data_IF_873805038174
#
_entry.id   IF_873805038174
#
_cell.length_a   1.000
_cell.length_b   1.000
_cell.length_c   1.000
_cell.angle_alpha   90.00
_cell.angle_beta   90.00
_cell.angle_gamma   90.00
#
_symmetry.space_group_name_H-M   'P 1'
#
loop_
_entity.id
_entity.type
_entity.pdbx_description
1 polymer ?
#
# COMPACT_ATOMS: atom_id res chain seq x y z
N UNK A 1 -3.43 24.27 -28.74
CA UNK A 1 -2.85 23.89 -29.47
C UNK A 1 -3.91 23.34 -31.09
N UNK A 2 -3.30 23.98 -32.30
CA UNK A 2 -4.39 23.19 -33.44
C UNK A 2 -3.95 21.73 -33.57
N UNK A 3 -4.45 20.95 -33.74
CA UNK A 3 -4.67 19.60 -34.36
C UNK A 3 -3.23 19.38 -35.66
N UNK A 4 -3.52 20.48 -36.18
CA UNK A 4 -2.39 20.92 -37.87
C UNK A 4 -1.07 21.01 -37.03
N UNK A 5 -1.05 21.42 -36.23
CA UNK A 5 0.41 21.90 -35.73
C UNK A 5 0.90 20.38 -35.25
N UNK A 6 0.01 19.93 -33.93
CA UNK A 6 0.46 18.25 -33.72
C UNK A 6 1.14 16.93 -34.95
N UNK A 7 0.05 17.72 -35.63
CA UNK A 7 0.30 16.78 -36.70
C UNK A 7 1.68 16.67 -37.57
N UNK A 8 2.00 18.23 -38.08
CA UNK A 8 3.03 18.51 -38.58
C UNK A 8 4.57 18.51 -37.63
N UNK A 9 4.33 18.35 -36.52
CA UNK A 9 5.30 17.89 -35.18
C UNK A 9 5.77 16.51 -35.41
N UNK A 10 4.50 16.06 -35.25
CA UNK A 10 4.68 14.08 -35.58
C UNK A 10 5.68 13.95 -36.72
N UNK A 11 5.15 14.70 -37.86
CA UNK A 11 5.37 14.38 -39.19
C UNK A 11 6.84 13.99 -39.48
N UNK A 12 7.82 15.59 -38.93
CA UNK A 12 9.18 15.75 -38.68
C UNK A 12 9.80 15.10 -37.70
N UNK A 13 8.82 14.90 -36.70
CA UNK A 13 10.11 13.60 -36.01
C UNK A 13 10.04 12.38 -36.43
N UNK A 14 9.02 12.16 -37.45
CA UNK A 14 9.16 10.75 -38.06
C UNK A 14 9.79 10.84 -39.34
N UNK A 15 10.00 11.76 -40.05
CA UNK A 15 10.26 11.93 -41.34
C UNK A 15 11.69 12.72 -41.66
N UNK A 16 12.11 13.11 -40.64
CA UNK A 16 13.15 14.33 -40.66
C UNK A 16 13.90 14.70 -42.15
N UNK A 17 14.16 13.61 -42.64
CA UNK A 17 15.16 13.79 -43.52
C UNK A 17 14.33 14.22 -44.77
N UNK A 18 13.10 13.72 -45.15
CA UNK A 18 12.18 13.53 -45.88
C UNK A 18 11.68 15.20 -46.05
N UNK A 19 11.42 15.89 -44.78
CA UNK A 19 11.51 16.85 -44.69
C UNK A 19 12.15 17.91 -44.89
N UNK A 20 13.22 18.02 -44.67
CA UNK A 20 14.90 18.49 -44.94
C UNK A 20 14.74 18.67 -46.49
N UNK A 21 14.74 17.55 -46.59
CA UNK A 21 14.86 17.64 -48.26
C UNK A 21 13.81 18.39 -49.19
N UNK A 22 12.49 18.52 -48.78
CA UNK A 22 11.29 19.20 -49.16
C UNK A 22 11.79 20.96 -48.93
N UNK A 23 12.54 21.02 -48.18
CA UNK A 23 12.52 22.17 -47.10
C UNK A 23 13.46 22.82 -48.85
N UNK A 24 15.01 21.76 -48.48
CA UNK A 24 15.98 22.40 -49.59
C UNK A 24 15.15 23.06 -50.84
N UNK A 25 14.49 21.86 -51.56
CA UNK A 25 14.39 21.67 -52.91
C UNK A 25 13.15 23.68 -52.96
N UNK A 26 12.39 23.54 -52.11
CA UNK A 26 11.42 25.07 -52.21
C UNK A 26 12.20 26.24 -52.03
N UNK A 27 13.45 26.37 -51.17
CA UNK A 27 14.48 26.83 -50.89
C UNK A 27 14.98 27.42 -52.31
N UNK A 28 15.53 26.24 -53.41
CA UNK A 28 16.35 26.23 -54.44
C UNK A 28 15.73 26.51 -55.41
N UNK A 29 14.26 25.87 -55.32
CA UNK A 29 13.01 26.53 -56.26
C UNK A 29 12.55 28.49 -56.60
N UNK A 30 12.70 28.86 -55.16
CA UNK A 30 12.59 29.90 -55.02
C UNK A 30 13.88 31.08 -55.51
N UNK A 31 15.00 30.53 -55.36
CA UNK A 31 16.26 30.68 -55.70
C UNK A 31 16.24 30.92 -57.33
N UNK A 32 15.74 30.13 -57.73
CA UNK A 32 15.68 29.42 -59.53
C UNK A 32 14.38 30.52 -60.35
N UNK A 33 13.44 30.37 -59.22
CA UNK A 33 12.25 31.60 -59.37
C UNK A 33 12.90 32.82 -59.85
N UNK A 34 13.46 33.24 -58.77
CA UNK A 34 14.23 34.79 -58.89
C UNK A 34 15.02 34.94 -59.56
N UNK A 35 16.04 33.75 -59.93
CA UNK A 35 17.62 34.05 -61.08
C UNK A 35 16.54 34.43 -62.12
N UNK A 36 15.68 33.78 -63.10
CA UNK A 36 14.80 33.98 -63.50
C UNK A 36 13.61 35.06 -64.09
N UNK A 37 13.04 35.75 -63.50
CA UNK A 37 12.91 37.01 -62.81
C UNK A 37 14.16 37.99 -63.19
N UNK A 38 15.54 38.01 -62.74
CA UNK A 38 16.23 38.89 -62.98
C UNK A 38 16.93 38.67 -64.58
N UNK A 39 17.06 37.32 -65.11
CA UNK A 39 16.97 37.26 -66.84
C UNK A 39 16.38 38.08 -67.38
N UNK A 40 15.25 37.67 -66.95
CA UNK A 40 13.46 38.65 -67.60
C UNK A 40 13.63 39.89 -68.09
N UNK A 41 14.88 40.75 -67.09
CA UNK A 41 15.16 41.90 -66.90
C UNK A 41 16.13 42.22 -67.17
N UNK A 42 17.01 41.67 -68.30
CA UNK A 42 17.97 41.93 -69.13
C UNK A 42 19.22 41.42 -68.58
N UNK A 43 19.43 40.80 -67.09
CA UNK A 43 20.71 40.55 -66.86
C UNK A 43 21.45 39.46 -67.04
N UNK A 44 22.24 39.45 -67.74
CA UNK A 44 23.30 38.64 -67.68
C UNK A 44 22.97 36.94 -66.78
N UNK A 45 23.25 35.54 -67.14
CA UNK A 45 22.93 34.27 -66.40
C UNK A 45 23.78 34.30 -65.26
N UNK A 46 25.16 34.80 -65.27
CA UNK A 46 25.81 34.34 -63.85
C UNK A 46 25.20 35.85 -63.20
N UNK A 47 25.51 36.71 -63.75
CA UNK A 47 24.98 38.40 -62.79
C UNK A 47 23.38 37.59 -62.25
N UNK A 48 22.42 37.27 -62.73
CA UNK A 48 21.49 36.73 -62.71
C UNK A 48 20.85 35.95 -60.97
N UNK A 49 22.20 34.72 -61.21
CA UNK A 49 22.28 33.47 -60.21
C UNK A 49 22.73 34.54 -58.55
N UNK A 50 23.59 35.11 -59.00
CA UNK A 50 24.43 35.97 -58.43
C UNK A 50 23.89 36.85 -57.54
N UNK A 51 22.77 37.71 -57.97
CA UNK A 51 22.03 38.69 -57.67
C UNK A 51 21.24 38.32 -57.00
N UNK A 52 20.12 36.79 -57.28
CA UNK A 52 19.41 36.30 -56.73
C UNK A 52 19.46 35.56 -55.40
N UNK A 53 20.95 35.41 -55.27
CA UNK A 53 21.74 34.96 -53.96
C UNK A 53 21.80 35.53 -53.16
N UNK A 54 22.58 37.47 -53.46
CA UNK A 54 22.84 38.10 -52.69
C UNK A 54 21.51 38.63 -52.34
N UNK A 55 20.40 38.52 -52.96
CA UNK A 55 19.16 39.33 -52.76
C UNK A 55 18.09 38.27 -51.51
N UNK A 56 18.05 37.04 -51.98
CA UNK A 56 17.80 36.30 -50.42
C UNK A 56 18.35 36.01 -49.46
N UNK A 57 19.75 36.14 -49.59
CA UNK A 57 20.93 36.33 -48.09
C UNK A 57 21.19 34.88 -47.68
N UNK A 58 21.34 35.17 -46.50
CA UNK A 58 22.24 33.87 -46.18
C UNK A 58 21.10 32.46 -46.38
N UNK A 59 20.82 31.44 -47.29
CA UNK A 59 20.24 30.52 -47.14
C UNK A 59 20.48 29.05 -46.12
N UNK A 60 21.36 29.31 -45.26
CA UNK A 60 21.55 28.89 -44.11
C UNK A 60 20.99 29.02 -42.99
N UNK A 61 21.08 30.38 -43.19
CA UNK A 61 20.29 30.86 -42.13
C UNK A 61 18.81 30.71 -41.44
N UNK A 62 18.19 30.92 -43.75
CA UNK A 62 16.87 31.37 -43.42
C UNK A 62 16.49 29.82 -43.25
N UNK A 63 17.33 28.83 -43.36
CA UNK A 63 17.25 27.33 -43.08
C UNK A 63 16.79 26.91 -41.69
N UNK A 64 17.85 27.26 -40.61
CA UNK A 64 18.04 27.28 -39.38
C UNK A 64 16.78 28.13 -38.66
N UNK A 65 16.14 29.32 -38.97
CA UNK A 65 15.49 30.06 -38.97
C UNK A 65 13.58 29.44 -39.14
N UNK A 66 13.82 28.38 -40.14
CA UNK A 66 12.99 27.92 -40.47
C UNK A 66 12.79 26.43 -39.52
N UNK A 67 13.71 26.06 -39.23
CA UNK A 67 13.99 24.94 -38.27
C UNK A 67 13.34 24.97 -36.84
N UNK A 68 14.39 26.62 -36.34
CA UNK A 68 13.50 26.97 -34.85
C UNK A 68 11.91 27.50 -34.85
N UNK A 69 11.31 27.99 -36.09
CA UNK A 69 9.92 27.97 -36.26
C UNK A 69 9.31 26.82 -35.95
N UNK A 70 9.69 25.40 -36.59
CA UNK A 70 9.01 24.29 -36.04
C UNK A 70 8.82 23.56 -34.64
N UNK A 71 9.75 23.88 -33.87
CA UNK A 71 9.94 23.67 -32.71
C UNK A 71 10.13 22.19 -31.92
N UNK A 72 11.23 21.66 -33.07
CA UNK A 72 11.29 20.40 -32.87
C UNK A 72 12.72 20.35 -32.14
N UNK A 73 13.69 21.27 -32.22
CA UNK A 73 15.12 21.57 -31.83
C UNK A 73 15.23 20.48 -30.49
N UNK A 74 14.58 20.98 -29.88
CA UNK A 74 14.54 20.56 -28.36
C UNK A 74 14.65 18.83 -28.36
N UNK A 75 13.58 18.45 -29.04
CA UNK A 75 13.75 17.08 -29.71
C UNK A 75 14.63 16.31 -29.98
N UNK A 76 15.59 16.97 -31.14
CA UNK A 76 16.20 16.69 -32.36
C UNK A 76 17.88 16.69 -31.01
N UNK A 77 17.66 17.94 -30.10
CA UNK A 77 19.08 18.56 -29.13
C UNK A 77 18.93 17.37 -28.05
N UNK A 78 17.57 17.06 -27.81
CA UNK A 78 17.78 16.02 -26.30
C UNK A 78 17.78 14.51 -27.42
N UNK A 79 17.39 14.19 -28.30
CA UNK A 79 18.13 12.60 -29.03
C UNK A 79 19.17 12.90 -29.36
N UNK A 80 20.13 13.76 -29.45
CA UNK A 80 21.64 14.16 -29.61
C UNK A 80 22.10 13.77 -27.74
N UNK A 81 21.73 14.45 -27.53
CA UNK A 81 22.43 14.62 -25.78
C UNK A 81 22.25 13.29 -25.24
N UNK A 82 20.91 12.62 -25.39
CA UNK A 82 20.82 11.30 -25.18
C UNK A 82 21.81 10.01 -25.31
N UNK A 83 21.93 10.26 -26.72
CA UNK A 83 23.08 9.26 -27.77
C UNK A 83 24.62 9.63 -27.21
N UNK A 84 25.08 10.87 -26.78
CA UNK A 84 26.05 11.21 -26.46
C UNK A 84 26.30 10.87 -25.13
N UNK A 85 25.28 11.07 -24.15
CA UNK A 85 25.54 10.56 -22.68
C UNK A 85 25.29 9.09 -22.65
N UNK A 86 24.84 8.31 -23.59
CA UNK A 86 25.01 6.69 -23.20
C UNK A 86 26.05 6.38 -23.93
N UNK A 87 26.96 7.02 -24.88
CA UNK A 87 28.29 6.69 -25.42
C UNK A 87 29.55 7.18 -24.10
N UNK A 88 29.14 8.50 -23.34
CA UNK A 88 29.70 8.54 -22.61
C UNK A 88 29.89 7.65 -21.17
N UNK A 89 28.18 7.54 -20.86
CA UNK A 89 28.55 5.96 -20.06
C UNK A 89 29.31 5.00 -20.58
N UNK A 90 29.37 4.55 -21.70
CA UNK A 90 30.01 3.26 -22.15
C UNK A 90 31.36 3.40 -21.89
N UNK A 91 31.98 4.44 -21.88
CA UNK A 91 33.26 4.90 -21.81
C UNK A 91 33.84 4.85 -20.38
N UNK A 92 33.01 5.37 -19.41
CA UNK A 92 33.42 5.45 -18.45
C UNK A 92 32.57 4.13 -17.26
N UNK A 93 32.81 2.79 -17.71
CA UNK A 93 32.25 1.64 -17.56
C UNK A 93 32.21 1.93 -15.56
N UNK A 94 33.39 2.21 -14.90
CA UNK A 94 33.19 1.75 -13.21
C UNK A 94 32.33 2.53 -12.73
N UNK A 95 32.27 3.89 -13.52
CA UNK A 95 31.70 4.90 -12.78
C UNK A 95 29.84 4.46 -13.04
N UNK A 96 29.78 4.47 -14.05
CA UNK A 96 28.35 3.67 -14.45
C UNK A 96 28.18 2.91 -13.80
N UNK A 97 28.39 1.68 -13.57
CA UNK A 97 28.24 0.75 -12.60
C UNK A 97 27.91 0.96 -11.08
N UNK A 98 28.78 2.31 -10.89
CA UNK A 98 28.73 2.45 -9.18
C UNK A 98 27.45 3.65 -9.03
N UNK A 99 27.09 4.34 -10.01
CA UNK A 99 26.32 5.21 -10.21
C UNK A 99 25.05 4.62 -10.42
N UNK A 100 24.69 3.50 -11.05
CA UNK A 100 23.65 2.79 -11.37
C UNK A 100 23.60 1.59 -10.17
N UNK A 101 24.31 1.22 -9.56
CA UNK A 101 24.24 0.26 -8.26
C UNK A 101 23.92 1.27 -7.20
N UNK A 102 23.96 2.50 -6.98
CA UNK A 102 23.97 3.29 -5.90
C UNK A 102 22.30 4.10 -6.42
N UNK A 103 21.83 4.55 -7.39
CA UNK A 103 20.45 4.22 -7.96
C UNK A 103 19.56 3.54 -7.47
N UNK A 104 20.18 2.01 -8.55
CA UNK A 104 19.62 0.85 -7.85
C UNK A 104 18.87 0.56 -6.81
N UNK A 105 20.24 0.48 -5.58
CA UNK A 105 19.96 0.74 -4.29
C UNK A 105 18.70 1.73 -3.28
N UNK A 106 18.86 2.95 -3.96
CA UNK A 106 18.13 3.65 -3.42
C UNK A 106 16.61 3.73 -3.85
N UNK A 107 16.13 3.69 -5.17
CA UNK A 107 15.26 3.74 -5.51
C UNK A 107 14.61 1.58 -5.01
N UNK A 108 15.35 0.67 -5.18
CA UNK A 108 14.99 -0.70 -4.81
C UNK A 108 14.80 -0.67 -3.12
N UNK A 109 15.43 -0.21 -2.67
CA UNK A 109 15.26 0.22 -0.62
C UNK A 109 14.28 1.03 -0.66
N UNK A 110 13.60 1.89 -1.42
CA UNK A 110 12.70 2.94 -0.55
C UNK A 110 11.40 2.72 -1.63
N UNK A 111 11.25 1.63 -2.45
CA UNK A 111 10.03 0.93 -3.04
C UNK A 111 9.50 -0.46 -2.47
N UNK A 112 10.70 -0.60 -1.89
CA UNK A 112 10.87 -2.44 -1.23
C UNK A 112 9.37 -1.64 0.74
N UNK A 113 10.37 -0.50 0.44
CA UNK A 113 10.10 -0.15 2.24
C UNK A 113 8.29 0.52 2.06
N UNK A 114 8.08 0.79 1.13
CA UNK A 114 6.92 1.59 0.73
C UNK A 114 5.96 0.58 0.28
N UNK A 115 6.62 -0.17 -0.24
CA UNK A 115 5.29 -1.46 -0.68
C UNK A 115 5.19 -2.15 0.09
N UNK A 116 5.74 -2.48 1.40
CA UNK A 116 5.51 -3.07 2.88
C UNK A 116 4.82 -2.39 3.48
N UNK A 117 5.07 -1.24 3.69
CA UNK A 117 4.10 0.15 3.99
C UNK A 117 2.94 0.29 3.63
N UNK A 118 2.20 0.16 1.99
CA UNK A 118 1.02 0.08 1.55
C UNK A 118 0.50 -0.59 2.19
N UNK A 119 0.81 -2.18 2.02
CA UNK A 119 0.57 -3.24 2.01
C UNK A 119 -0.26 -3.51 3.55
N UNK A 120 0.50 -3.17 4.42
CA UNK A 120 0.38 -3.35 6.20
C UNK A 120 -0.53 -2.14 6.37
N UNK A 121 -0.26 -1.03 5.97
CA UNK A 121 -0.91 0.20 6.48
C UNK A 121 -1.73 1.19 5.79
N UNK A 122 -2.04 0.48 4.54
CA UNK A 122 -2.64 1.99 3.42
C UNK A 122 -3.39 0.78 2.88
N UNK A 123 -2.96 -0.36 2.15
CA UNK A 123 -4.67 -0.89 1.96
C UNK A 123 -5.80 -1.47 2.54
N UNK A 124 -6.94 -1.32 1.92
CA UNK A 124 -8.24 -1.90 2.45
C UNK A 124 -8.57 -2.99 2.36
N UNK A 125 -8.82 -3.86 3.30
CA UNK A 125 -9.75 -5.34 3.26
C UNK A 125 -10.04 -5.65 2.63
N UNK A 126 -9.73 -6.32 1.46
CA UNK A 126 -10.20 -7.10 0.19
C UNK A 126 -11.90 -7.53 0.61
N UNK A 127 -12.67 -6.98 0.90
CA UNK A 127 -14.06 -7.32 1.09
C UNK A 127 -15.05 -6.36 0.90
N UNK A 128 -16.45 -6.94 0.46
CA UNK A 128 -17.22 -5.49 0.20
C UNK A 128 -17.68 -4.61 1.26
N UNK A 129 -17.37 -3.17 0.52
CA UNK A 129 -17.88 -2.19 1.61
C UNK A 129 -16.68 -2.02 3.00
N UNK A 130 -15.47 -2.07 2.32
CA UNK A 130 -14.84 -2.09 3.59
C UNK A 130 -14.74 -0.48 4.75
N UNK A 131 -15.27 0.30 3.72
CA UNK A 131 -15.62 1.69 5.09
C UNK A 131 -16.65 1.54 6.16
N UNK A 132 -17.39 1.03 5.59
CA UNK A 132 -18.84 0.38 6.80
C UNK A 132 -18.37 -0.51 7.76
N UNK A 133 -16.82 -0.85 7.97
CA UNK A 133 -16.44 -1.89 8.69
C UNK A 133 -16.01 -0.56 10.04
N UNK A 134 -16.44 -1.24 11.22
CA UNK A 134 -16.03 -0.51 12.38
C UNK A 134 -15.20 -1.62 13.83
N UNK A 135 -14.52 -1.01 13.54
CA UNK A 135 -13.60 -1.55 14.96
C UNK A 135 -13.99 -1.34 16.49
N UNK A 136 -13.94 -1.86 17.92
CA UNK A 136 -14.21 -1.56 18.96
C UNK A 136 -12.69 -1.36 19.98
N UNK A 137 -12.70 -0.23 20.40
CA UNK A 137 -11.53 -0.21 21.64
C UNK A 137 -12.84 0.21 22.79
N UNK A 138 -11.77 0.09 24.06
CA UNK A 138 -12.25 0.61 24.92
C UNK A 138 -10.82 1.53 25.55
N UNK A 139 -11.00 2.63 26.48
CA UNK A 139 -9.83 3.43 27.31
C UNK A 139 -10.70 3.47 28.90
N UNK A 140 -9.60 3.51 29.53
CA UNK A 140 -9.85 3.82 31.08
C UNK A 140 -9.01 4.51 31.66
N UNK A 141 -9.26 5.55 32.40
CA UNK A 141 -7.86 6.25 32.74
C UNK A 141 -7.44 5.45 34.21
N UNK A 142 -6.13 6.09 34.41
CA UNK A 142 -5.21 4.96 35.32
C UNK A 142 -4.61 4.03 35.31
N UNK A 143 -3.01 3.63 36.00
CA UNK A 143 -2.43 2.38 35.70
C UNK A 143 -2.75 1.20 36.17
N UNK A 144 -3.66 1.08 37.00
CA UNK A 144 -4.22 -0.12 37.68
C UNK A 144 -5.76 0.90 37.83
N UNK A 145 -7.35 0.06 36.69
CA UNK A 145 -8.29 0.07 36.76
C UNK A 145 -8.87 -0.69 36.91
N UNK A 146 -9.72 -1.16 38.10
CA UNK A 146 -10.22 -1.84 39.16
C UNK A 146 -11.11 -2.78 37.62
N UNK A 147 -11.78 -2.23 36.97
CA UNK A 147 -12.34 -3.05 36.13
C UNK A 147 -11.66 -3.86 34.83
N UNK A 148 -10.22 -3.58 35.13
CA UNK A 148 -9.59 -4.54 34.02
C UNK A 148 -9.21 -5.56 34.63
N UNK A 149 -9.54 -6.63 34.45
CA UNK A 149 -9.22 -7.79 35.21
C UNK A 149 -7.32 -8.43 34.78
N UNK A 150 -6.74 -8.28 35.60
CA UNK A 150 -5.57 -9.21 35.84
C UNK A 150 -5.45 -10.61 34.31
N UNK A 151 -6.68 -10.49 33.80
CA UNK A 151 -6.62 -11.64 32.57
C UNK A 151 -6.99 -10.86 31.18
N UNK A 152 -6.47 -9.74 30.92
CA UNK A 152 -6.36 -9.36 29.42
C UNK A 152 -5.90 -10.26 28.24
N UNK A 153 -6.01 -11.11 27.14
CA UNK A 153 -5.74 -11.93 26.20
C UNK A 153 -4.96 -11.26 25.12
N UNK A 154 -4.12 -10.79 24.81
CA UNK A 154 -4.09 -9.69 23.73
C UNK A 154 -3.17 -8.00 24.14
N UNK A 155 -3.64 -7.17 23.40
CA UNK A 155 -2.56 -6.12 23.67
C UNK A 155 -3.41 -5.17 24.68
N UNK A 156 -2.65 -5.13 25.84
CA UNK A 156 -3.21 -3.93 27.04
C UNK A 156 -2.07 -2.97 26.48
N UNK A 157 -2.33 -1.70 26.22
CA UNK A 157 -1.72 -0.51 26.62
C UNK A 157 -1.81 0.41 27.47
N UNK A 158 -0.63 0.62 27.84
CA UNK A 158 -0.27 1.72 28.90
C UNK A 158 0.20 2.82 28.49
N UNK A 159 -0.51 4.02 28.53
CA UNK A 159 0.30 5.19 27.60
C UNK A 159 -1.00 6.44 28.47
N UNK A 160 0.11 7.91 28.34
CA UNK A 160 -0.25 9.11 28.91
C UNK A 160 -1.07 9.71 27.29
N UNK A 161 -1.68 10.60 27.55
CA UNK A 161 -2.42 11.82 26.96
C UNK A 161 -1.69 12.87 26.84
N UNK A 162 -1.96 13.81 25.93
CA UNK A 162 -1.24 15.00 25.85
C UNK A 162 -1.56 15.86 27.23
N UNK A 163 -2.65 15.69 28.02
CA UNK A 163 -2.22 16.40 29.13
C UNK A 163 -1.07 15.48 30.44
N UNK A 164 -1.03 14.39 30.22
CA UNK A 164 -0.07 13.86 31.03
C UNK A 164 -0.72 13.02 31.69
N UNK A 165 -2.47 12.50 31.76
CA UNK A 165 -3.08 11.68 32.49
C UNK A 165 -2.69 9.98 31.77
N UNK A 166 -2.50 9.15 32.94
CA UNK A 166 -2.26 7.89 32.03
C UNK A 166 -3.68 7.03 31.93
N UNK A 167 -3.48 6.14 31.25
CA UNK A 167 -4.80 5.29 30.83
C UNK A 167 -3.88 3.68 30.02
N UNK A 168 -4.88 2.85 30.54
CA UNK A 168 -5.18 1.98 29.67
C UNK A 168 -6.12 1.56 29.08
N UNK A 169 -5.75 1.18 27.37
CA UNK A 169 -6.65 0.45 26.33
C UNK A 169 -6.38 -1.00 25.84
N UNK A 170 -7.49 -1.65 25.51
CA UNK A 170 -7.61 -2.57 24.71
C UNK A 170 -8.63 -2.73 23.82
N UNK A 171 -8.15 -3.80 22.64
CA UNK A 171 -9.64 -4.33 21.88
C UNK A 171 -9.77 -5.22 21.71
N UNK A 172 -9.28 -5.96 23.42
CA UNK A 172 -10.22 -7.51 23.90
C UNK A 172 -10.89 -7.12 24.67
N UNK A 173 -12.29 -7.55 24.70
CA UNK A 173 -13.30 -8.00 25.29
C UNK A 173 -13.84 -8.93 26.25
N UNK A 174 -14.68 -9.33 27.28
CA UNK A 174 -15.21 -10.20 27.61
C UNK A 174 -15.98 -10.86 26.74
N UNK A 175 -16.60 -12.20 26.70
CA UNK A 175 -17.45 -12.95 25.74
C UNK A 175 -18.78 -12.19 26.13
N UNK A 176 -18.99 -12.16 27.46
CA UNK A 176 -20.18 -11.12 27.87
C UNK A 176 -20.67 -9.70 27.26
N UNK A 177 -19.67 -9.15 26.87
CA UNK A 177 -19.84 -8.00 26.43
C UNK A 177 -20.05 -8.41 24.91
N UNK A 178 -19.28 -8.96 24.64
CA UNK A 178 -19.74 -9.31 23.13
C UNK A 178 -21.10 -10.47 22.79
N UNK A 179 -21.71 -10.88 24.03
CA UNK A 179 -22.82 -11.32 23.63
C UNK A 179 -23.92 -10.65 23.78
N UNK A 180 -23.95 -9.06 24.72
CA UNK A 180 -24.50 -8.35 25.04
C UNK A 180 -24.91 -7.14 23.90
N UNK A 181 -23.67 -7.18 23.10
CA UNK A 181 -23.80 -6.37 21.66
C UNK A 181 -24.24 -7.37 20.81
N UNK A 182 -24.15 -8.43 20.59
CA UNK A 182 -25.18 -8.74 19.58
C UNK A 182 -26.49 -8.91 19.94
N UNK A 183 -26.68 -9.33 21.25
CA UNK A 183 -28.22 -9.54 21.20
C UNK A 183 -28.99 -7.90 21.34
N UNK A 184 -28.52 -6.99 20.74
CA UNK A 184 -29.29 -6.33 21.59
C UNK A 184 -29.35 -5.42 20.24
N UNK A 185 -30.66 -5.39 19.84
CA UNK A 185 -31.82 -4.76 18.85
C UNK A 185 -31.50 -3.37 18.64
N UNK A 186 -31.20 -2.69 19.25
CA UNK A 186 -31.07 -1.35 19.03
C UNK A 186 -29.67 -0.51 18.58
N UNK A 187 -28.85 -1.28 18.11
CA UNK A 187 -27.62 -0.94 17.89
C UNK A 187 -27.91 -1.02 15.48
N UNK A 188 -27.43 -0.19 15.48
CA UNK A 188 -27.11 0.63 13.87
C UNK A 188 -26.22 -0.02 13.36
N UNK A 189 -25.40 -1.09 14.00
CA UNK A 189 -24.64 -1.98 13.21
C UNK A 189 -24.63 -3.48 13.47
N UNK A 190 -24.10 -4.40 12.80
CA UNK A 190 -24.14 -5.72 13.09
C UNK A 190 -22.55 -6.14 13.27
N UNK A 191 -22.57 -6.83 14.49
CA UNK A 191 -21.26 -6.97 15.81
C UNK A 191 -20.88 -8.34 15.30
N UNK A 192 -19.65 -8.66 15.28
CA UNK A 192 -18.94 -10.08 14.71
C UNK A 192 -17.65 -9.86 16.09
N UNK A 193 -17.44 -11.17 16.34
CA UNK A 193 -16.34 -11.25 17.29
C UNK A 193 -15.21 -12.26 16.85
N UNK A 194 -13.86 -12.07 16.89
CA UNK A 194 -12.60 -12.73 16.63
C UNK A 194 -11.76 -12.61 17.41
N UNK A 195 -10.98 -14.06 17.98
CA UNK A 195 -9.79 -13.93 18.46
C UNK A 195 -8.64 -14.48 18.66
N UNK A 196 -7.20 -14.57 18.00
CA UNK A 196 -6.04 -15.36 17.27
C UNK A 196 -5.48 -15.81 18.89
N UNK A 197 -5.12 -17.00 18.32
CA UNK A 197 -4.51 -18.23 18.88
C UNK A 197 -3.22 -19.08 18.23
N UNK A 198 -2.05 -19.49 18.75
CA UNK A 198 -1.46 -19.96 18.51
C UNK A 198 -2.23 -21.47 18.58
N UNK A 199 -1.77 -22.40 17.90
CA UNK A 199 -2.90 -23.98 18.10
C UNK A 199 -1.55 -25.19 17.43
N UNK A 200 -2.01 -26.42 18.18
CA UNK A 200 -0.90 -27.60 17.26
C UNK A 200 -2.49 -28.03 17.05
N UNK A 201 -2.36 -28.65 16.24
CA UNK A 201 -3.00 -29.22 14.37
C UNK A 201 -2.69 -30.80 14.44
N UNK A 202 -2.93 -31.72 14.73
CA UNK A 202 -3.10 -33.06 14.32
C UNK A 202 -3.53 -33.08 12.87
N UNK A 203 -3.07 -33.41 11.86
CA UNK A 203 -3.28 -33.31 10.16
C UNK A 203 -2.97 -34.90 9.58
N UNK A 204 -3.74 -35.64 9.27
CA UNK A 204 -3.39 -37.21 9.35
C UNK A 204 -2.51 -37.86 9.72
N UNK A 205 -2.43 -37.90 11.45
CA UNK A 205 -1.27 -38.18 12.14
C UNK A 205 0.21 -37.89 12.36
N UNK A 206 0.08 -36.18 11.52
CA UNK A 206 0.96 -35.36 12.13
C UNK A 206 0.77 -33.65 12.97
N UNK A 207 1.98 -34.20 13.96
CA UNK A 207 1.37 -33.02 14.53
C UNK A 207 2.08 -31.19 14.10
N UNK A 208 1.21 -30.16 13.86
CA UNK A 208 1.75 -29.33 13.28
C UNK A 208 1.47 -28.36 13.94
N UNK A 209 2.36 -27.15 14.33
CA UNK A 209 1.96 -25.79 14.91
C UNK A 209 1.28 -24.89 13.94
N UNK A 210 0.52 -24.33 14.29
CA UNK A 210 -0.72 -23.65 13.00
C UNK A 210 -1.14 -21.87 13.66
N UNK A 211 -1.33 -21.31 12.87
CA UNK A 211 -2.20 -20.19 13.69
C UNK A 211 -4.00 -20.77 13.48
N UNK A 212 -4.40 -20.17 14.49
CA UNK A 212 -5.70 -20.44 14.37
C UNK A 212 -6.65 -19.19 15.29
N UNK A 213 -8.02 -19.13 14.54
CA UNK A 213 -8.91 -17.80 15.13
C UNK A 213 -10.05 -18.32 15.77
N UNK A 214 -10.95 -18.32 16.90
CA UNK A 214 -12.23 -17.49 17.19
C UNK A 214 -12.95 -17.15 16.30
N UNK A 215 -14.10 -17.11 16.00
CA UNK A 215 -14.71 -16.06 15.35
C UNK A 215 -16.33 -16.43 15.64
N UNK A 216 -16.84 -15.51 15.43
CA UNK A 216 -18.76 -15.78 15.54
C UNK A 216 -18.54 -15.77 14.21
N UNK A 217 -20.16 -17.27 14.51
CA UNK A 217 -20.63 -17.83 13.63
C UNK A 217 -21.44 -16.55 12.40
N UNK A 218 -22.03 -15.40 12.42
CA UNK A 218 -21.24 -14.15 11.59
C UNK A 218 -20.45 -13.73 11.11
N UNK A 219 -19.55 -13.91 11.20
CA UNK A 219 -17.93 -13.55 10.90
C UNK A 219 -18.15 -13.25 9.56
N UNK A 220 -17.96 -14.24 8.76
CA UNK A 220 -17.99 -14.59 7.54
C UNK A 220 -19.16 -13.75 6.76
N UNK A 221 -20.22 -13.89 6.95
CA UNK A 221 -21.45 -13.25 5.96
C UNK A 221 -21.47 -11.71 6.71
N UNK A 222 -20.89 -11.48 7.95
CA UNK A 222 -21.19 -9.72 8.18
C UNK A 222 -19.79 -8.99 7.15
N UNK A 223 -18.30 -9.75 7.03
CA UNK A 223 -17.84 -9.45 6.03
C UNK A 223 -18.14 -9.40 4.67
N UNK A 224 -18.91 -10.18 4.34
CA UNK A 224 -19.21 -10.08 2.96
C UNK A 224 -18.52 -11.26 2.53
N UNK A 225 -17.68 -12.61 3.01
CA UNK A 225 -16.41 -13.30 2.51
C UNK A 225 -17.10 -14.40 1.98
N UNK A 226 -17.59 -14.78 1.04
CA UNK A 226 -17.95 -16.51 0.74
C UNK A 226 -16.59 -17.08 0.43
N UNK A 227 -16.60 -18.70 0.84
CA UNK A 227 -16.15 -19.29 0.55
C UNK A 227 -15.46 -19.93 -1.12
N UNK A 228 -14.46 -20.55 -1.33
CA UNK A 228 -14.25 -20.52 -2.83
C UNK A 228 -14.81 -22.44 -2.90
N UNK A 229 -14.78 -23.22 -1.74
CA UNK A 229 -15.29 -24.62 -1.83
C UNK A 229 -15.74 -24.64 -0.33
N UNK A 230 -16.93 -25.66 -0.31
CA UNK A 230 -17.98 -26.08 0.48
C UNK A 230 -18.66 -24.91 1.10
N UNK A 231 -18.83 -24.59 2.32
CA UNK A 231 -19.44 -23.53 2.99
C UNK A 231 -18.84 -22.85 4.14
N UNK A 232 -19.32 -21.75 4.41
CA UNK A 232 -18.99 -20.95 5.15
C UNK A 232 -19.58 -21.06 6.41
N UNK A 233 -18.79 -20.60 7.81
CA UNK A 233 -19.17 -20.83 8.98
C UNK A 233 -20.70 -19.80 9.25
N UNK A 234 -21.55 -20.34 10.06
CA UNK A 234 -22.72 -19.49 10.31
C UNK A 234 -23.57 -19.88 11.67
N UNK A 235 -24.33 -19.37 12.17
CA UNK A 235 -24.65 -18.62 13.52
C UNK A 235 -24.99 -20.33 13.86
N UNK A 236 -25.44 -21.15 13.36
CA UNK A 236 -25.75 -22.37 14.00
C UNK A 236 -24.35 -22.98 14.22
N UNK A 237 -23.38 -22.59 13.56
CA UNK A 237 -22.21 -23.60 14.09
C UNK A 237 -21.58 -22.71 15.53
N UNK A 238 -22.61 -21.65 15.75
CA UNK A 238 -21.51 -20.94 16.98
C UNK A 238 -22.75 -21.56 18.21
N UNK A 239 -23.38 -22.26 18.08
CA UNK A 239 -24.32 -22.83 19.30
C UNK A 239 -23.37 -23.94 20.11
N UNK A 240 -23.85 -24.19 20.70
CA UNK A 240 -23.18 -25.04 21.96
C UNK A 240 -23.48 -26.71 21.77
N UNK A 241 -24.47 -26.82 21.11
CA UNK A 241 -24.91 -28.06 20.12
C UNK A 241 -24.43 -28.52 19.30
N UNK A 242 -23.76 -27.79 18.94
CA UNK A 242 -23.46 -28.07 17.37
C UNK A 242 -21.91 -28.56 17.18
N UNK A 243 -22.04 -29.64 16.03
CA UNK A 243 -20.75 -30.35 16.06
C UNK A 243 -19.85 -29.48 15.42
N UNK A 244 -18.19 -29.82 15.77
CA UNK A 244 -17.66 -28.86 15.66
C UNK A 244 -16.56 -28.53 14.28
N UNK A 245 -17.34 -27.50 13.49
CA UNK A 245 -16.55 -27.37 12.29
C UNK A 245 -15.89 -26.35 11.93
N UNK A 246 -14.98 -26.32 10.84
CA UNK A 246 -13.97 -25.43 10.43
C UNK A 246 -13.92 -24.89 9.25
N UNK A 247 -13.37 -23.84 8.86
CA UNK A 247 -12.79 -23.12 7.57
C UNK A 247 -11.34 -22.82 7.73
N UNK A 248 -10.79 -23.73 6.40
CA UNK A 248 -9.40 -23.19 6.11
C UNK A 248 -9.06 -21.65 5.17
N UNK A 249 -8.13 -21.58 5.45
CA UNK A 249 -7.68 -20.37 4.66
C UNK A 249 -6.97 -21.37 3.36
N UNK A 250 -7.03 -20.26 2.12
CA UNK A 250 -6.31 -20.80 0.88
C UNK A 250 -4.72 -21.08 1.04
N UNK A 251 -4.24 -20.75 1.90
CA UNK A 251 -2.89 -21.34 2.17
C UNK A 251 -2.23 -22.60 2.31
N UNK A 252 -3.78 -22.36 4.02
CA UNK A 252 -3.78 -23.74 4.58
C UNK A 252 -3.95 -24.84 3.51
N UNK A 253 -4.60 -24.81 3.56
CA UNK A 253 -5.05 -25.78 2.07
C UNK A 253 -4.04 -26.26 1.04
N UNK A 254 -3.10 -25.29 0.34
CA UNK A 254 -2.46 -25.54 -0.55
C UNK A 254 -1.06 -26.38 0.44
N UNK A 255 -0.92 -25.79 1.28
CA UNK A 255 0.36 -26.07 2.31
C UNK A 255 0.10 -27.55 3.19
N UNK A 256 -0.99 -27.46 3.45
CA UNK A 256 -1.26 -28.65 4.65
C UNK A 256 -1.68 -29.75 4.25
N UNK A 257 -3.03 -29.55 2.82
CA UNK A 257 -3.60 -30.20 2.44
C UNK A 257 -3.45 -30.75 0.99
N UNK A 258 -2.28 -29.87 0.41
CA UNK A 258 -1.68 -30.55 -1.19
C UNK A 258 -2.66 -29.58 -2.02
N UNK A 259 -3.86 -28.66 -1.48
CA UNK A 259 -4.49 -28.25 -2.40
C UNK A 259 -5.37 -29.43 -3.08
N UNK A 260 -5.64 -30.56 -2.56
CA UNK A 260 -7.22 -31.32 -2.73
C UNK A 260 -8.11 -31.36 -2.49
N UNK A 261 -9.21 -31.91 -2.87
CA UNK A 261 -10.51 -31.17 -2.96
C UNK A 261 -10.96 -31.98 -1.72
N UNK A 262 -10.98 -33.32 -1.54
CA UNK A 262 -10.85 -34.44 -0.63
C UNK A 262 -10.73 -33.53 1.58
N UNK A 263 -10.19 -32.14 1.13
CA UNK A 263 -9.72 -31.76 2.22
C UNK A 263 -11.17 -31.47 2.99
N UNK A 264 -12.23 -31.17 2.20
CA UNK A 264 -13.34 -30.72 3.01
C UNK A 264 -14.09 -32.26 2.94
N UNK A 265 -14.56 -32.00 4.12
CA UNK A 265 -15.12 -33.17 5.14
C UNK A 265 -14.01 -34.11 5.44
N UNK A 266 -13.06 -33.58 6.06
CA UNK A 266 -11.49 -34.19 6.71
C UNK A 266 -12.09 -34.05 8.31
N UNK A 267 -11.51 -34.30 8.99
CA UNK A 267 -11.48 -34.29 10.58
C UNK A 267 -10.32 -34.62 10.74
N UNK A 268 -10.45 -33.20 11.49
CA UNK A 268 -8.77 -32.64 12.23
C UNK A 268 -8.64 -32.32 13.55
N UNK A 269 -7.83 -32.67 14.44
CA UNK A 269 -7.67 -32.31 15.98
C UNK A 269 -7.27 -30.94 16.45
N UNK A 270 -7.50 -30.27 16.86
CA UNK A 270 -6.37 -29.03 17.28
C UNK A 270 -7.27 -28.36 19.02
N UNK A 271 -5.75 -28.65 19.36
CA UNK A 271 -5.87 -28.43 20.16
C UNK A 271 -6.55 -29.42 21.25
N UNK A 272 -6.54 -30.71 21.02
CA UNK A 272 -7.53 -32.26 21.79
C UNK A 272 -9.13 -31.64 20.74
N UNK A 273 -9.69 -31.10 20.58
CA UNK A 273 -10.61 -30.66 19.98
C UNK A 273 -10.95 -31.72 18.26
N UNK A 274 -11.68 -32.06 17.94
CA UNK A 274 -12.14 -32.69 16.69
C UNK A 274 -12.72 -32.32 16.50
N UNK A 275 -12.58 -31.55 14.89
CA UNK A 275 -13.50 -30.33 13.77
C UNK A 275 -13.40 -31.10 12.47
N UNK A 276 -14.41 -30.68 11.54
CA UNK A 276 -14.57 -31.13 10.31
C UNK A 276 -14.57 -29.88 9.38
N UNK A 277 -13.46 -29.98 8.53
CA UNK A 277 -13.34 -28.60 7.50
C UNK A 277 -14.51 -28.97 6.82
N UNK A 278 -15.25 -27.32 6.95
CA UNK A 278 -16.56 -27.49 6.35
C UNK A 278 -16.51 -26.86 4.72
N UNK A 279 -15.30 -25.83 4.44
CA UNK A 279 -15.11 -24.83 3.93
C UNK A 279 -13.72 -24.64 3.89
N UNK A 280 -13.37 -23.45 2.50
CA UNK A 280 -11.62 -22.93 2.17
C UNK A 280 -12.23 -21.45 1.87
N UNK A 281 -11.38 -20.78 2.33
CA UNK A 281 -11.33 -19.27 1.88
C UNK A 281 -11.04 -19.34 0.78
N UNK A 282 -11.10 -17.90 0.30
CA UNK A 282 -11.25 -17.61 -1.04
C UNK A 282 -9.29 -17.13 -0.90
N UNK A 283 -8.14 -17.45 -1.73
CA UNK A 283 -6.96 -17.07 -1.73
C UNK A 283 -6.78 -15.17 -1.56
N UNK A 284 -7.53 -14.74 -2.40
CA UNK A 284 -7.04 -13.16 -2.03
C UNK A 284 -7.99 -12.07 0.03
N UNK A 285 -8.70 -13.11 0.25
CA UNK A 285 -8.81 -13.40 1.12
C UNK A 285 -8.05 -12.97 2.36
N UNK A 286 -7.65 -11.79 2.71
CA UNK A 286 -6.38 -11.61 4.27
C UNK A 286 -7.18 -10.84 5.13
N UNK A 287 -6.94 -11.21 6.10
CA UNK A 287 -7.21 -10.13 7.62
C UNK A 287 -6.33 -9.55 7.97
N UNK A 288 -6.72 -8.16 8.22
CA UNK A 288 -5.51 -6.96 8.51
C UNK A 288 -4.67 -7.35 9.42
N UNK A 289 -3.90 -6.98 9.31
CA UNK A 289 -2.30 -7.64 10.30
C UNK A 289 -1.44 -8.49 9.95
N UNK A 290 -1.40 -8.58 8.59
CA UNK A 290 -0.30 -9.34 8.06
C UNK A 290 -0.62 -10.87 7.54
N UNK A 291 -1.26 -11.86 8.43
CA UNK A 291 -1.35 -13.60 8.34
C UNK A 291 -2.75 -13.60 7.81
N UNK A 292 -3.58 -14.47 7.36
CA UNK A 292 -4.97 -14.82 7.56
C UNK A 292 -4.12 -16.54 8.35
N UNK A 293 -5.28 -16.13 9.62
CA UNK A 293 -5.44 -17.43 10.14
C UNK A 293 -5.11 -18.77 9.34
N UNK A 294 -4.55 -20.22 9.74
CA UNK A 294 -5.09 -21.39 8.99
C UNK A 294 -6.41 -22.01 9.30
N UNK A 295 -6.57 -21.61 10.37
CA UNK A 295 -7.92 -22.56 10.28
C UNK A 295 -8.60 -21.31 11.30
N UNK A 296 -10.19 -21.44 11.17
CA UNK A 296 -11.07 -20.78 11.86
C UNK A 296 -11.85 -21.61 12.21
N UNK A 297 -12.57 -21.26 13.94
CA UNK A 297 -13.13 -22.23 14.45
C UNK A 297 -14.44 -21.58 14.89
N UNK A 298 -15.41 -21.67 15.16
CA UNK A 298 -16.66 -20.98 15.89
C UNK A 298 -16.38 -20.67 17.41
N UNK A 299 -16.62 -19.36 17.81
CA UNK A 299 -16.54 -18.48 18.96
C UNK A 299 -16.79 -19.71 20.40
N UNK A 300 -17.93 -21.01 20.08
CA UNK A 300 -18.72 -21.40 21.30
C UNK A 300 -17.71 -22.21 21.43
N UNK A 301 -16.23 -22.56 20.27
CA UNK A 301 -15.26 -23.97 21.39
C UNK A 301 -13.83 -23.12 21.64
N UNK A 302 -14.06 -21.90 22.69
CA UNK A 302 -13.11 -21.51 23.18
C UNK A 302 -12.73 -22.38 24.51
N UNK A 303 -13.89 -22.64 25.27
CA UNK A 303 -13.40 -23.35 26.46
C UNK A 303 -12.66 -24.64 25.65
N UNK A 304 -13.15 -25.38 24.76
CA UNK A 304 -12.20 -26.91 24.52
C UNK A 304 -11.07 -26.42 24.04
N UNK A 305 -10.75 -25.81 23.05
CA UNK A 305 -9.39 -25.38 22.54
C UNK A 305 -8.33 -24.62 23.60
N UNK A 306 -9.11 -23.92 24.40
CA UNK A 306 -8.28 -23.55 25.73
C UNK A 306 -8.10 -24.25 26.85
N UNK A 307 -8.06 -25.48 26.95
CA UNK A 307 -8.19 -26.05 27.98
C UNK A 307 -9.04 -25.26 29.03
N UNK A 308 -9.69 -24.53 28.90
CA UNK A 308 -11.12 -23.68 29.96
C UNK A 308 -10.69 -22.37 30.41
N UNK A 309 -9.30 -21.77 29.69
CA UNK A 309 -8.35 -20.66 29.97
C UNK A 309 -10.08 -19.71 29.24
N UNK A 310 -10.05 -19.62 28.05
CA UNK A 310 -10.84 -18.48 27.46
C UNK A 310 -12.28 -18.78 28.05
N UNK A 311 -12.74 -19.87 28.67
CA UNK A 311 -14.20 -19.60 29.42
C UNK A 311 -13.82 -19.16 30.44
N UNK A 312 -13.09 -18.90 31.45
CA UNK A 312 -13.35 -18.93 32.71
C UNK A 312 -14.09 -16.73 32.49
N UNK A 313 -15.04 -16.61 33.39
CA UNK A 313 -15.44 -15.34 33.30
C UNK A 313 -14.57 -14.40 33.84
N UNK A 314 -15.00 -13.06 33.48
CA UNK A 314 -13.96 -12.14 33.31
C UNK A 314 -12.27 -12.07 32.89
N UNK A 315 -12.25 -13.11 31.70
CA UNK A 315 -10.91 -12.99 30.91
C UNK A 315 -11.71 -12.47 29.87
N UNK A 316 -10.92 -11.29 29.32
CA UNK A 316 -11.03 -10.81 28.52
C UNK A 316 -10.49 -10.83 27.26
N UNK A 317 -10.73 -11.76 25.90
CA UNK A 317 -9.87 -12.33 25.21
C UNK A 317 -10.55 -11.59 23.49
N UNK A 318 -11.99 -11.81 23.42
CA UNK A 318 -12.44 -11.63 22.21
C UNK A 318 -12.37 -9.95 21.18
N UNK A 319 -11.73 -10.07 20.59
CA UNK A 319 -12.25 -8.38 19.83
C UNK A 319 -13.34 -8.55 18.75
N UNK A 320 -13.58 -7.04 18.90
CA UNK A 320 -14.86 -7.12 18.25
C UNK A 320 -15.34 -5.77 16.97
N UNK A 321 -15.84 -6.43 16.16
CA UNK A 321 -16.21 -5.43 14.69
C UNK A 321 -17.37 -5.58 14.67
N UNK A 322 -17.94 -4.59 14.03
CA UNK A 322 -19.06 -4.37 13.35
C UNK A 322 -18.79 -3.90 11.93
N UNK A 323 -20.49 -4.32 10.91
CA UNK A 323 -20.45 -3.68 10.10
C UNK A 323 -21.57 -2.56 10.39
N UNK A 324 -21.66 -1.37 9.74
CA UNK A 324 -22.25 -0.14 10.24
C UNK A 324 -23.42 -0.22 9.12
N UNK A 325 -24.46 0.18 9.35
CA UNK A 325 -25.79 0.53 8.48
C UNK A 325 -24.77 1.79 7.62
N UNK A 326 -25.67 1.93 6.36
CA UNK A 326 -25.01 2.90 5.74
C UNK A 326 -25.45 4.14 5.73
N UNK A 327 -26.48 4.40 6.82
CA UNK A 327 -27.13 5.56 7.32
C UNK A 327 -26.49 6.51 8.73
N UNK A 328 -25.44 5.11 9.29
CA UNK A 328 -25.29 5.34 10.67
C UNK A 328 -23.87 5.67 10.46
N UNK A 329 -23.72 6.71 11.47
CA UNK A 329 -21.77 7.10 11.97
C UNK A 329 -21.50 6.52 12.92
N UNK A 330 -19.96 6.26 12.48
CA UNK A 330 -19.00 5.75 13.92
C UNK A 330 -19.19 6.06 15.27
N UNK A 331 -19.22 6.97 15.41
CA UNK A 331 -19.80 7.75 16.88
C UNK A 331 -21.18 7.40 17.11
N UNK A 332 -22.24 7.31 16.29
CA UNK A 332 -23.24 6.52 17.01
C UNK A 332 -23.53 5.30 16.79
N UNK A 333 -22.47 4.75 16.25
CA UNK A 333 -22.54 2.83 17.10
C UNK A 333 -21.71 2.70 18.43
N UNK A 334 -20.68 3.65 18.51
CA UNK A 334 -20.06 3.55 19.99
C UNK A 334 -21.08 3.87 20.91
N UNK A 335 -21.83 5.10 20.87
CA UNK A 335 -22.70 5.79 21.63
C UNK A 335 -23.71 4.86 22.31
N UNK A 336 -24.38 4.17 20.95
CA UNK A 336 -25.07 3.05 21.37
C UNK A 336 -24.62 1.87 22.32
N UNK A 337 -23.63 1.58 22.36
CA UNK A 337 -22.96 0.30 22.68
C UNK A 337 -22.28 0.83 24.41
N UNK A 338 -22.47 2.03 24.20
CA UNK A 338 -21.81 2.62 25.42
C UNK A 338 -22.36 2.26 26.87
N UNK A 339 -23.67 2.03 27.04
CA UNK A 339 -23.90 1.78 28.29
C UNK A 339 -23.70 0.12 28.74
N UNK A 340 -24.57 -0.69 27.17
CA UNK A 340 -24.19 -1.88 27.58
C UNK A 340 -22.65 -2.04 28.16
N UNK A 341 -21.58 -1.85 27.54
CA UNK A 341 -20.51 -1.95 28.32
C UNK A 341 -19.99 -1.62 29.02
N UNK A 342 -20.53 -0.58 29.83
CA UNK A 342 -20.36 -0.20 30.79
C UNK A 342 -20.59 -0.82 32.34
N UNK A 343 -21.81 -1.57 31.82
CA UNK A 343 -23.08 -2.19 32.68
C UNK A 343 -22.04 -3.91 32.26
N UNK A 344 -21.62 -4.24 31.43
CA UNK A 344 -21.04 -5.83 31.30
C UNK A 344 -20.00 -5.63 32.20
N UNK A 345 -19.15 -4.40 32.02
CA UNK A 345 -17.81 -4.44 32.01
C UNK A 345 -17.78 -4.06 34.29
N UNK A 346 -19.30 -3.49 34.37
CA UNK A 346 -19.01 -3.10 35.72
C UNK A 346 -19.47 -4.16 36.58
N UNK A 347 -20.63 -5.31 36.02
CA UNK A 347 -21.08 -6.62 36.35
C UNK A 347 -19.68 -7.93 36.79
N UNK A 348 -18.49 -6.96 36.60
CA UNK A 348 -17.09 -8.36 36.71
C UNK A 348 -16.39 -7.16 37.17
N UNK A 349 -16.91 -6.23 37.79
CA UNK A 349 -15.67 -5.43 39.15
C UNK A 349 -15.41 -6.29 40.21
N UNK A 350 -14.04 -5.79 40.27
CA UNK A 350 -13.81 -6.64 41.74
C UNK A 350 -14.43 -5.40 43.31
N UNK A 351 -14.49 -4.16 43.07
CA UNK A 351 -15.21 -3.36 43.70
C UNK A 351 -16.30 -2.65 42.83
N UNK A 352 -17.54 -2.82 43.72
CA UNK A 352 -18.57 -1.63 43.38
C UNK A 352 -18.32 0.18 43.10
N UNK A 353 -17.78 0.68 43.86
CA UNK A 353 -17.41 1.55 44.54
C UNK A 353 -16.28 2.56 42.92
N UNK A 354 -16.15 2.49 42.06
CA UNK A 354 -15.99 3.06 40.78
C UNK A 354 -16.38 4.56 40.61
N UNK A 355 -15.15 4.89 40.55
CA UNK A 355 -15.48 6.95 40.36
C UNK A 355 -15.93 7.08 38.97
N UNK A 356 -17.11 7.94 38.55
CA UNK A 356 -17.37 7.85 37.03
C UNK A 356 -16.32 8.12 36.02
N UNK A 357 -15.55 8.67 36.32
CA UNK A 357 -13.81 9.14 36.05
C UNK A 357 -13.49 8.25 35.15
N UNK A 358 -13.56 6.62 36.25
CA UNK A 358 -12.40 5.75 36.15
C UNK A 358 -13.80 4.86 34.66
N UNK A 359 -15.10 5.04 34.81
CA UNK A 359 -15.62 4.01 33.90
C UNK A 359 -14.62 3.94 32.58
N UNK A 360 -14.90 2.66 32.30
CA UNK A 360 -14.15 2.72 30.45
C UNK A 360 -14.99 3.19 29.58
N UNK A 361 -14.25 4.09 28.20
CA UNK A 361 -15.55 4.42 27.31
C UNK A 361 -14.64 3.73 26.55
N UNK A 362 -15.80 3.22 25.33
CA UNK A 362 -16.09 2.92 23.89
C UNK A 362 -15.51 3.90 23.31
N UNK A 363 -14.49 3.13 22.34
CA UNK A 363 -14.33 3.80 21.30
C UNK A 363 -14.61 2.98 19.78
N UNK A 364 -15.54 3.75 19.25
CA UNK A 364 -14.92 3.01 17.32
C UNK A 364 -14.00 3.41 16.91
N UNK A 365 -13.25 3.16 16.09
CA UNK A 365 -12.72 3.26 14.53
C UNK A 365 -13.10 2.86 13.14
N UNK A 366 -12.40 3.75 12.26
CA UNK A 366 -12.88 3.00 11.15
C UNK A 366 -11.75 1.38 11.34
N UNK A 367 -12.63 0.53 10.35
CA UNK A 367 -11.80 -0.92 10.31
C UNK A 367 -11.75 -0.98 8.70
N UNK A 368 -12.02 -0.16 8.21
CA UNK A 368 -11.84 0.33 6.88
C UNK A 368 -10.22 -1.01 6.03
N UNK A 369 -9.29 -0.74 6.61
CA UNK A 369 -7.57 -1.70 6.80
C UNK A 369 -7.90 -2.83 7.40
N UNK A 370 -8.59 -3.28 8.54
CA UNK A 370 -8.81 -4.18 9.42
C UNK A 370 -8.35 -3.81 10.84
N UNK A 371 -7.51 -4.03 11.60
CA UNK A 371 -7.33 -4.20 13.18
C UNK A 371 -6.17 -3.54 13.11
N UNK A 372 -5.21 -2.79 11.82
CA UNK A 372 -4.07 -2.16 12.02
C UNK A 372 -4.52 -0.89 13.11
N UNK A 373 -5.39 -0.20 12.74
CA UNK A 373 -5.62 1.21 12.86
C UNK A 373 -6.33 1.27 14.24
N UNK A 374 -6.39 -0.07 14.86
CA UNK A 374 -6.99 -0.24 16.15
C UNK A 374 -6.19 -0.14 17.43
N UNK A 375 -5.03 -0.94 17.21
CA UNK A 375 -3.53 -1.81 17.61
C UNK A 375 -2.63 0.16 17.98
N UNK A 376 -2.49 0.36 16.67
CA UNK A 376 -1.73 1.64 16.82
C UNK A 376 -1.85 2.90 17.43
N UNK A 377 -3.45 3.00 18.21
CA UNK A 377 -3.62 4.18 18.64
C UNK A 377 -3.39 5.44 18.99
N UNK A 378 -3.09 5.81 17.60
CA UNK A 378 -2.46 7.19 17.30
C UNK A 378 -0.79 7.12 17.15
N UNK A 379 -0.17 6.27 17.30
CA UNK A 379 1.62 5.51 16.87
C UNK A 379 1.59 5.88 15.19
N UNK A 380 0.32 5.39 14.58
CA UNK A 380 0.51 5.52 12.86
C UNK A 380 0.75 6.41 12.47
N UNK A 381 0.81 7.82 13.11
CA UNK A 381 1.31 8.95 12.57
C UNK A 381 2.57 8.99 12.73
N UNK A 382 3.61 8.64 13.79
CA UNK A 382 4.82 8.58 14.40
C UNK A 382 5.24 7.30 13.21
N UNK A 383 4.73 6.52 13.11
CA UNK A 383 5.28 5.51 12.37
C UNK A 383 5.48 5.96 10.37
N UNK A 384 4.22 6.53 10.77
CA UNK A 384 4.37 7.36 8.93
C UNK A 384 5.47 8.48 8.89
N UNK A 385 5.85 9.37 9.86
CA UNK A 385 6.91 9.92 9.59
C UNK A 385 8.02 9.61 9.92
N UNK A 386 7.95 8.40 10.41
CA UNK A 386 9.77 7.56 10.85
C UNK A 386 9.93 7.21 9.28
N UNK A 387 8.64 6.35 8.48
CA UNK A 387 8.46 5.93 7.13
C UNK A 387 9.34 6.42 6.23
N UNK A 388 8.52 8.06 6.41
CA UNK A 388 9.21 9.28 5.48
C UNK A 388 10.06 9.92 5.48
N UNK A 389 10.95 9.58 6.93
CA UNK A 389 12.30 10.13 7.63
C UNK A 389 13.44 9.45 6.72
N UNK A 390 13.00 8.20 7.05
CA UNK A 390 14.16 7.17 6.52
C UNK A 390 14.09 7.24 4.93
N UNK A 391 12.71 7.02 3.95
CA UNK A 391 13.17 7.43 2.58
C UNK A 391 13.72 8.49 2.62
N UNK A 392 13.58 9.64 2.75
CA UNK A 392 14.32 10.80 2.77
C UNK A 392 15.28 10.98 3.00
N UNK A 393 16.53 10.59 4.02
CA UNK A 393 17.58 9.85 4.57
C UNK A 393 17.98 9.55 3.41
N UNK A 394 17.59 8.22 2.85
CA UNK A 394 18.15 7.20 1.43
C UNK A 394 18.37 8.07 0.55
N UNK A 395 16.90 8.97 0.44
CA UNK A 395 17.34 9.41 -0.86
C UNK A 395 18.20 10.35 -1.01
N UNK A 396 18.59 11.07 -0.14
CA UNK A 396 19.52 12.21 0.18
C UNK A 396 20.82 11.87 0.27
N UNK A 397 20.90 10.29 0.59
CA UNK A 397 22.35 9.77 0.53
C UNK A 397 23.09 9.13 -0.72
N UNK A 398 21.86 8.74 -1.55
CA UNK A 398 21.95 7.97 -3.17
C UNK A 398 22.23 9.81 -4.14
N UNK A 399 21.59 10.78 -3.79
CA UNK A 399 21.56 12.19 -4.61
C UNK A 399 23.36 12.68 -3.84
N UNK A 400 23.91 12.68 -3.01
CA UNK A 400 25.16 13.02 -2.16
C UNK A 400 26.31 11.71 -2.85
N UNK A 401 25.84 10.47 -2.88
CA UNK A 401 26.85 9.95 -3.44
C UNK A 401 26.90 10.58 -4.71
N UNK A 402 26.21 10.44 -5.60
CA UNK A 402 25.69 10.29 -7.01
C UNK A 402 26.17 12.10 -7.27
N UNK A 403 26.11 12.97 -6.59
CA UNK A 403 26.94 14.49 -6.74
C UNK A 403 28.53 14.48 -7.13
N UNK A 404 28.65 13.59 -5.54
CA UNK A 404 29.81 13.72 -5.10
C UNK A 404 30.55 12.75 -6.63
N UNK A 405 30.29 11.49 -7.30
CA UNK A 405 31.02 11.38 -8.14
C UNK A 405 30.73 12.26 -9.27
N UNK A 406 29.81 13.01 -9.59
CA UNK A 406 30.04 13.96 -10.72
C UNK A 406 31.02 15.02 -10.58
N UNK A 407 31.31 15.47 -9.54
CA UNK A 407 31.78 16.38 -8.97
C UNK A 407 33.48 16.16 -9.02
N UNK A 408 33.23 14.82 -8.65
CA UNK A 408 34.97 13.89 -8.53
C UNK A 408 35.48 14.09 -10.37
N UNK A 409 34.38 13.70 -11.26
CA UNK A 409 34.45 13.58 -12.70
C UNK A 409 34.73 14.69 -13.36
N UNK A 410 33.99 16.01 -12.12
CA UNK A 410 34.44 17.19 -13.34
C UNK A 410 36.02 17.95 -13.32
N UNK A 411 36.56 17.24 -12.16
CA UNK A 411 37.13 17.58 -11.38
C UNK A 411 38.29 17.08 -12.43
N UNK A 412 37.95 15.98 -12.63
CA UNK A 412 39.32 15.03 -13.52
C UNK A 412 39.50 15.54 -15.05
N UNK A 413 38.29 16.24 -15.58
CA UNK A 413 38.07 16.81 -16.58
C UNK A 413 38.75 17.73 -16.91
N UNK A 414 38.51 18.53 -16.04
CA UNK A 414 39.33 20.06 -15.76
C UNK A 414 40.97 20.10 -15.66
N UNK A 415 41.27 18.91 -15.35
CA UNK A 415 42.72 18.72 -15.00
C UNK A 415 43.59 18.50 -16.64
N UNK A 416 41.99 17.46 -17.08
CA UNK A 416 42.58 17.00 -18.61
C UNK A 416 42.65 17.89 -19.52
N UNK A 417 41.87 18.85 -19.30
CA UNK A 417 41.36 20.08 -20.08
C UNK A 417 43.03 20.78 -20.11
N UNK A 418 43.06 21.27 -18.98
CA UNK A 418 44.51 22.70 -18.30
C UNK A 418 45.51 21.49 -18.78
N UNK A 419 45.67 20.35 -18.82
CA UNK A 419 46.90 19.62 -19.22
C UNK A 419 47.25 19.55 -20.79
N UNK A 420 45.86 19.72 -21.60
CA UNK A 420 45.97 19.70 -23.22
C UNK A 420 45.93 21.12 -23.52
N UNK A 421 45.55 22.09 -23.23
CA UNK A 421 45.48 23.64 -22.84
C UNK A 421 47.11 24.09 -22.66
N UNK A 422 47.85 23.42 -21.90
CA UNK A 422 49.44 23.70 -21.50
C UNK A 422 50.20 22.82 -22.45
N UNK A 423 50.21 22.13 -23.17
CA UNK A 423 50.69 21.81 -24.38
C UNK A 423 50.38 22.16 -25.61
N UNK A 424 49.55 23.44 -26.14
CA UNK A 424 49.65 24.19 -27.14
C UNK A 424 48.07 23.39 -28.07
N UNK A 425 47.51 22.23 -27.55
CA UNK A 425 46.22 22.37 -28.12
C UNK A 425 45.28 23.61 -28.05
N UNK A 426 44.22 24.31 -29.59
CA UNK A 426 43.55 24.93 -29.22
C UNK A 426 42.58 24.38 -28.70
N UNK A 427 41.17 25.33 -28.71
CA UNK A 427 40.03 25.23 -28.01
C UNK A 427 38.91 24.01 -29.08
#
# INVERSE_FOLDING_TARGET
>A
MNPRDLWLRIRSLLLGRRVEDELQEELDFHLDMQARKNLSRGLPDDASRRHARLKFGNVTSIAEECRDQRGTQLIDSLGRDIRYAFRQLRRTPIFTAVALLSLALGIGASTALFTVFDTLYLRKLPVPQPDDLVSFRWRALGESNPLVPGGVFGNLITSSDSSGSEYQASTSFPLRTFDAFRKSANIPAEVFGFARFAASADIRGWPRDVTAQLVSGNYFPALGVATMAGRRLELTDDEASAQPALVISHFAWQTLFGGEESAIGEKIRINGLTATIVGILPRDFHVAGGTTPDFSLPASFAGAVSQGALAQPGRWWIRMMARKKPDATIPQVASSLQGLFQGSAFDMASSRDIPPEQMPRLEAVSASRGFVDVISGGQQENLLFTVWAVVTVLLLIVCLNLANLLTARAIAREYEIGMRLSLGASR
#
